data_IF_534997088758
#
_entry.id   IF_534997088758
#
_cell.length_a   1.000
_cell.length_b   1.000
_cell.length_c   1.000
_cell.angle_alpha   90.00
_cell.angle_beta   90.00
_cell.angle_gamma   90.00
#
_symmetry.space_group_name_H-M   'P 1'
#
loop_
_entity.id
_entity.type
_entity.pdbx_description
1 polymer ?
#
# COMPACT_ATOMS: atom_id res chain seq x y z
N UNK A 1 -13.79 0.80 12.74
CA UNK A 1 -14.98 0.79 11.93
C UNK A 1 -14.65 2.25 10.88
N UNK A 2 -14.45 3.63 11.45
CA UNK A 2 -15.05 4.70 10.29
C UNK A 2 -12.88 4.54 9.85
N UNK A 3 -12.27 4.09 10.35
CA UNK A 3 -10.67 3.84 9.21
C UNK A 3 -11.11 2.67 8.42
N UNK A 4 -11.68 1.30 8.80
CA UNK A 4 -11.92 0.52 8.44
C UNK A 4 -13.06 0.29 6.73
N UNK A 5 -13.74 0.89 7.14
CA UNK A 5 -14.53 1.72 5.96
C UNK A 5 -13.73 2.61 4.97
N UNK A 6 -13.06 3.58 5.30
CA UNK A 6 -12.06 4.43 4.50
C UNK A 6 -11.58 3.00 3.71
N UNK A 7 -10.98 2.73 4.23
CA UNK A 7 -9.99 1.53 3.59
C UNK A 7 -10.67 0.60 3.09
N UNK A 8 -11.81 0.17 2.82
CA UNK A 8 -12.72 -0.60 1.93
C UNK A 8 -12.71 -0.09 0.55
N UNK A 9 -13.55 1.37 0.81
CA UNK A 9 -13.81 2.28 -0.19
C UNK A 9 -12.48 2.86 -0.96
N UNK A 10 -11.31 3.24 -0.24
CA UNK A 10 -9.90 3.31 -1.15
C UNK A 10 -9.68 2.12 -2.18
N UNK A 11 -10.11 0.77 -1.39
CA UNK A 11 -9.41 -0.34 -2.37
C UNK A 11 -10.51 -0.12 -3.69
N UNK A 12 -11.48 0.21 -4.47
CA UNK A 12 -12.44 0.25 -5.02
C UNK A 12 -11.69 1.02 -5.94
N UNK A 13 -10.56 1.93 -6.01
CA UNK A 13 -9.89 2.82 -6.43
C UNK A 13 -8.55 2.22 -6.91
N UNK A 14 -7.96 1.76 -5.31
CA UNK A 14 -6.31 1.40 -5.80
C UNK A 14 -7.00 -0.22 -5.10
N UNK A 15 -7.26 -1.16 -5.87
CA UNK A 15 -7.57 -2.23 -6.22
C UNK A 15 -6.17 -3.09 -5.30
N UNK A 16 -5.31 -2.75 -6.12
CA UNK A 16 -3.84 -3.64 -5.83
C UNK A 16 -3.17 -3.48 -4.57
N UNK A 17 -3.37 -2.45 -3.78
CA UNK A 17 -2.82 -2.50 -2.50
C UNK A 17 -3.72 -3.17 -1.29
N UNK A 18 -4.88 -3.65 -1.52
CA UNK A 18 -6.08 -4.54 -1.02
C UNK A 18 -6.41 -4.13 0.34
N UNK A 19 -6.37 -3.07 0.15
CA UNK A 19 -6.77 -2.33 1.29
C UNK A 19 -8.00 -2.53 2.32
N UNK A 20 -8.72 -3.68 1.35
CA UNK A 20 -10.02 -3.70 1.84
C UNK A 20 -9.83 -4.86 2.79
N UNK A 21 -8.58 -5.84 2.77
CA UNK A 21 -8.19 -6.96 3.13
C UNK A 21 -7.29 -6.46 4.49
N UNK A 22 -6.23 -6.01 4.05
CA UNK A 22 -5.23 -5.23 5.14
C UNK A 22 -5.36 -3.81 5.63
N UNK A 23 -6.02 -3.41 5.44
CA UNK A 23 -6.43 -2.37 5.91
C UNK A 23 -5.64 -1.26 6.50
N UNK A 24 -4.56 -1.09 5.07
CA UNK A 24 -3.48 -0.25 5.18
C UNK A 24 -1.99 -0.78 5.74
N UNK A 25 -2.45 -2.04 6.71
CA UNK A 25 -0.63 -2.83 7.08
C UNK A 25 -0.16 -3.28 6.16
N UNK A 26 0.99 -3.05 6.62
CA UNK A 26 2.70 -3.90 5.67
C UNK A 26 1.89 -5.43 4.86
N UNK A 27 1.05 -6.19 4.09
CA UNK A 27 0.92 -6.98 3.86
C UNK A 27 2.03 -7.24 2.96
N UNK A 28 2.15 -8.72 2.43
CA UNK A 28 2.89 -9.05 1.64
C UNK A 28 2.65 -8.13 0.13
N UNK A 29 1.49 -8.74 -0.17
CA UNK A 29 0.71 -7.78 -1.38
C UNK A 29 0.38 -6.30 -1.06
N UNK A 30 0.43 -5.38 -0.46
CA UNK A 30 0.81 -4.14 -0.21
C UNK A 30 1.90 -3.73 -0.56
N UNK A 31 3.23 -4.15 0.54
CA UNK A 31 4.36 -4.19 -0.24
C UNK A 31 4.73 -4.33 -1.87
N UNK A 32 3.89 -5.81 -2.14
CA UNK A 32 4.75 -5.76 -4.14
C UNK A 32 3.95 -4.87 -4.51
N UNK A 33 2.53 -4.37 -4.16
CA UNK A 33 1.86 -3.35 -4.95
C UNK A 33 2.81 -1.65 -5.14
N UNK A 34 3.48 -1.73 -3.68
CA UNK A 34 4.24 -0.19 -3.26
C UNK A 34 5.34 -0.18 -4.36
N UNK A 35 6.18 -1.76 -4.11
CA UNK A 35 7.06 -1.64 -5.08
C UNK A 35 6.88 -1.38 -6.21
N UNK A 36 6.01 -1.24 -7.19
CA UNK A 36 4.96 -1.78 -8.44
C UNK A 36 4.34 -0.61 -8.87
N UNK A 37 3.88 -0.20 -8.48
CA UNK A 37 2.94 0.78 -8.60
C UNK A 37 3.24 2.11 -7.50
N UNK A 38 4.20 1.99 -6.60
CA UNK A 38 4.81 3.48 -5.84
C UNK A 38 3.62 4.03 -4.83
N UNK A 39 3.83 4.70 -4.21
CA UNK A 39 3.01 5.31 -3.35
C UNK A 39 2.07 5.80 -3.67
N UNK A 40 0.74 6.32 -3.08
CA UNK A 40 -0.09 7.26 -3.21
C UNK A 40 0.01 8.45 -2.07
N UNK A 41 -0.83 9.32 -2.24
CA UNK A 41 -1.23 10.30 -0.83
C UNK A 41 -1.91 9.84 0.28
N UNK A 42 -2.45 8.90 -0.18
CA UNK A 42 -2.67 8.04 1.48
C UNK A 42 -1.49 7.27 2.09
N UNK A 43 -0.39 7.30 1.82
CA UNK A 43 0.46 6.37 1.95
C UNK A 43 1.21 7.54 3.01
N UNK A 44 1.46 6.97 4.43
CA UNK A 44 2.17 7.88 5.66
C UNK A 44 4.22 7.50 4.68
N UNK A 45 4.21 8.94 4.05
CA UNK A 45 5.30 9.18 2.91
C UNK A 45 6.73 8.93 4.29
N UNK A 46 6.42 8.66 5.71
CA UNK A 46 7.22 9.59 6.85
C UNK A 46 7.79 7.96 7.16
N UNK A 47 7.30 6.89 6.76
CA UNK A 47 7.37 5.30 7.33
C UNK A 47 8.06 4.97 6.21
N UNK A 48 8.73 3.17 6.39
CA UNK A 48 9.36 2.26 5.39
C UNK A 48 8.46 1.55 4.52
N UNK A 49 7.94 2.31 3.54
CA UNK A 49 6.72 1.76 2.88
C UNK A 49 7.04 0.30 2.31
N UNK A 50 8.78 0.86 1.99
CA UNK A 50 9.18 -0.52 0.97
C UNK A 50 10.06 -1.02 1.61
N UNK A 51 10.22 -2.57 1.69
CA UNK A 51 11.63 -3.34 2.15
C UNK A 51 12.76 -3.20 1.10
N UNK A 52 14.28 -2.86 1.66
CA UNK A 52 14.86 -2.60 0.40
C UNK A 52 15.34 -3.67 -0.48
N UNK A 53 14.62 -4.91 -0.38
CA UNK A 53 14.70 -5.80 -1.33
C UNK A 53 13.78 -5.91 -2.12
N UNK A 54 12.91 -5.02 -2.04
CA UNK A 54 11.60 -4.54 -2.85
C UNK A 54 11.77 -3.42 -3.76
N UNK A 55 13.03 -2.65 -3.40
CA UNK A 55 13.26 -1.59 -4.11
C UNK A 55 13.56 -1.67 -5.78
N UNK A 56 13.07 -0.91 -6.94
CA UNK A 56 12.95 -0.98 -8.01
C UNK A 56 14.88 -0.29 -8.07
N UNK A 57 16.03 -1.19 -8.48
CA UNK A 57 17.20 -1.05 -8.78
C UNK A 57 16.92 0.17 -9.94
N UNK A 58 17.26 0.90 -9.48
CA UNK A 58 17.80 1.89 -10.57
C UNK A 58 18.74 1.36 -11.47
N UNK A 59 19.03 1.45 -12.28
CA UNK A 59 20.08 0.72 -12.97
C UNK A 59 21.50 2.06 -13.53
#
# INVERSE_FOLDING_TARGET
VARDALMVDLAQQYHDYGWDRNKGYGSATHRESLSTLGVTEYHRRSWNLVPQQLQPRLL
#
